data_IF_999099595640
#
_entry.id   IF_999099595640
#
_cell.length_a   1.000
_cell.length_b   1.000
_cell.length_c   1.000
_cell.angle_alpha   90.00
_cell.angle_beta   90.00
_cell.angle_gamma   90.00
#
_symmetry.space_group_name_H-M   'P 1'
#
loop_
_entity.id
_entity.type
_entity.pdbx_description
1 polymer ?
#
# COMPACT_ATOMS: atom_id res chain seq x y z
N UNK A 1 18.23 8.33 9.44
CA UNK A 1 16.85 7.70 9.59
C UNK A 1 16.74 6.84 10.23
N UNK A 2 15.86 6.83 11.27
CA UNK A 2 15.52 5.43 11.87
C UNK A 2 13.93 4.86 10.84
N UNK A 3 13.97 3.66 11.35
CA UNK A 3 12.92 3.34 10.43
C UNK A 3 11.22 3.76 10.31
N UNK A 4 10.67 4.55 11.57
CA UNK A 4 9.75 5.20 12.01
C UNK A 4 9.61 6.35 10.37
N UNK A 5 11.09 7.19 10.84
CA UNK A 5 11.04 8.27 9.97
C UNK A 5 10.88 7.92 8.11
N UNK A 6 11.95 6.96 7.94
CA UNK A 6 12.00 6.61 6.47
C UNK A 6 10.69 5.98 6.13
N UNK A 7 9.36 5.28 7.18
CA UNK A 7 7.84 5.03 6.23
C UNK A 7 7.66 6.47 6.02
N UNK A 8 7.60 7.03 7.02
CA UNK A 8 6.85 8.52 6.62
C UNK A 8 7.71 9.41 5.73
N UNK A 9 8.52 9.42 5.59
CA UNK A 9 9.08 9.88 4.35
C UNK A 9 8.94 9.28 3.16
N UNK A 10 8.89 8.11 2.87
CA UNK A 10 7.89 7.05 1.60
C UNK A 10 6.68 7.56 1.30
N UNK A 11 5.52 7.40 2.70
CA UNK A 11 4.16 7.73 2.62
C UNK A 11 3.75 8.90 2.21
N UNK A 12 4.42 10.16 2.78
CA UNK A 12 4.34 11.03 2.36
C UNK A 12 5.21 11.48 0.98
N UNK A 13 6.07 11.40 0.16
CA UNK A 13 6.79 11.73 -0.71
C UNK A 13 5.98 10.90 -1.95
N UNK A 14 5.43 10.19 -1.37
CA UNK A 14 5.01 9.51 -2.78
C UNK A 14 3.03 9.31 -2.53
N UNK A 15 1.98 9.91 -4.03
CA UNK A 15 0.87 9.87 -3.48
C UNK A 15 0.35 8.75 -3.19
N UNK A 16 0.74 7.07 -3.68
CA UNK A 16 0.49 5.74 -3.31
C UNK A 16 1.29 4.80 -3.55
N UNK A 17 1.43 4.08 -2.14
CA UNK A 17 2.31 3.18 -1.66
C UNK A 17 1.86 1.86 -1.06
N UNK A 18 2.47 0.76 -1.48
CA UNK A 18 1.63 -0.41 -0.96
C UNK A 18 3.18 -0.92 -0.42
N UNK A 19 3.21 -1.08 0.68
CA UNK A 19 3.65 -1.78 1.46
C UNK A 19 3.31 -3.58 1.18
N UNK A 20 4.10 -4.34 0.44
CA UNK A 20 3.94 -5.92 0.19
C UNK A 20 4.88 -6.82 0.58
N UNK A 21 4.13 -8.21 0.66
CA UNK A 21 5.46 -9.41 0.27
C UNK A 21 5.75 -9.83 -1.26
N UNK A 22 6.81 -9.33 -1.63
CA UNK A 22 7.01 -9.63 -3.02
C UNK A 22 7.33 -8.11 -3.89
N UNK A 23 7.27 -8.77 -4.93
CA UNK A 23 6.94 -6.99 -6.25
C UNK A 23 5.67 -7.28 -6.81
N UNK A 24 5.27 -6.20 -7.42
CA UNK A 24 3.67 -5.97 -8.05
C UNK A 24 4.08 -7.09 -9.40
N UNK A 25 5.44 -7.15 -9.77
CA UNK A 25 5.20 -8.15 -10.77
C UNK A 25 5.63 -9.77 -10.38
N UNK A 26 6.30 -9.93 -9.25
CA UNK A 26 6.41 -11.19 -8.66
C UNK A 26 5.96 -11.19 -7.32
N UNK A 27 4.42 -10.76 -6.62
CA UNK A 27 3.91 -11.29 -5.42
C UNK A 27 4.10 -12.59 -5.32
N UNK A 28 4.78 -12.29 -3.32
CA UNK A 28 4.90 -13.58 -2.49
C UNK A 28 3.94 -13.63 -1.83
N UNK A 29 2.62 -13.32 -1.65
CA UNK A 29 1.15 -13.43 -1.38
C UNK A 29 -0.04 -13.70 -1.93
N UNK A 30 -0.82 -13.99 -1.73
CA UNK A 30 -2.32 -13.96 -2.27
C UNK A 30 -2.65 -12.58 -1.94
N UNK A 31 -2.85 -12.38 -0.47
CA UNK A 31 -3.17 -10.89 -0.79
C UNK A 31 -2.46 -9.67 -0.71
N UNK A 32 -1.05 -10.24 -1.21
CA UNK A 32 -0.77 -8.96 -2.23
C UNK A 32 -0.55 -8.88 -3.31
N UNK A 33 -0.76 -9.89 -3.96
CA UNK A 33 -1.25 -9.62 -5.02
C UNK A 33 -2.63 -9.43 -5.89
N UNK A 34 -3.68 -9.95 -4.88
CA UNK A 34 -4.57 -9.36 -5.17
C UNK A 34 -4.82 -7.89 -5.18
N UNK A 35 -4.31 -7.06 -3.89
CA UNK A 35 -4.15 -6.01 -3.87
C UNK A 35 -3.57 -5.19 -4.56
N UNK A 36 -2.25 -5.32 -5.37
CA UNK A 36 -2.13 -5.14 -6.84
C UNK A 36 -3.05 -5.28 -8.18
N UNK A 37 -3.57 -6.33 -8.08
CA UNK A 37 -5.15 -6.43 -8.79
C UNK A 37 -5.89 -5.07 -9.01
N UNK A 38 -6.19 -5.37 -7.90
CA UNK A 38 -7.54 -3.86 -7.13
C UNK A 38 -6.94 -2.33 -8.11
N UNK A 39 -5.55 -2.40 -7.72
CA UNK A 39 -5.20 -1.05 -7.74
C UNK A 39 -4.97 -1.04 -9.65
N UNK A 40 -4.58 -1.96 -10.42
CA UNK A 40 -4.64 -2.11 -11.90
C UNK A 40 -5.36 -2.03 -12.48
N UNK A 41 -6.89 -2.39 -11.33
CA UNK A 41 -8.26 -2.57 -11.87
C UNK A 41 -9.03 -1.27 -11.86
N UNK A 42 -8.00 -0.51 -10.77
CA UNK A 42 -8.76 1.58 -11.14
C UNK A 42 -7.68 2.03 -11.91
N UNK A 43 -7.13 1.46 -12.39
CA UNK A 43 -6.19 2.29 -13.31
C UNK A 43 -5.00 2.64 -12.70
N UNK A 44 -4.46 2.72 -11.80
CA UNK A 44 -2.68 2.74 -11.15
C UNK A 44 -1.95 1.89 -12.08
N UNK A 45 -1.28 2.07 -12.68
CA UNK A 45 -0.57 0.97 -13.25
C UNK A 45 1.04 1.55 -12.13
N UNK A 46 1.41 2.88 -12.32
CA UNK A 46 2.60 2.68 -11.53
C UNK A 46 2.21 3.68 -9.73
N UNK A 47 2.73 2.67 -8.97
CA UNK A 47 2.54 3.39 -7.65
C UNK A 47 4.09 2.79 -7.15
N UNK A 48 4.23 3.09 -5.97
CA UNK A 48 5.56 2.96 -5.23
C UNK A 48 5.15 1.73 -4.42
N UNK A 49 5.60 0.23 -4.64
CA UNK A 49 5.79 -0.90 -3.72
C UNK A 49 6.89 -0.64 -3.09
N UNK A 50 6.75 -1.73 -2.15
CA UNK A 50 7.95 -1.74 -0.95
C UNK A 50 7.36 -2.93 -0.60
N UNK A 51 8.78 -3.53 -0.86
CA UNK A 51 8.96 -5.42 -0.73
C UNK A 51 9.40 -5.71 0.93
N UNK A 52 8.39 -5.98 1.76
CA UNK A 52 9.01 -5.86 3.22
C UNK A 52 9.92 -7.26 3.48
N UNK A 53 9.45 -8.37 2.85
CA UNK A 53 10.68 -9.26 2.69
C UNK A 53 11.89 -9.23 2.18
N UNK A 54 12.28 -8.27 1.68
CA UNK A 54 13.84 -7.27 1.22
C UNK A 54 14.51 -6.64 2.50
N UNK A 55 13.26 -6.64 3.19
CA UNK A 55 13.44 -5.11 4.63
C UNK A 55 13.10 -5.76 5.55
N UNK A 56 13.42 -6.17 6.47
CA UNK A 56 13.21 -6.95 7.90
C UNK A 56 12.81 -5.78 8.73
N UNK A 57 13.34 -4.92 8.64
CA UNK A 57 13.26 -3.38 9.67
C UNK A 57 11.89 -3.09 9.00
N UNK A 58 12.08 -2.49 7.96
CA UNK A 58 10.24 -2.45 7.37
C UNK A 58 9.13 -3.12 7.53
N UNK A 59 9.37 -4.37 7.47
CA UNK A 59 8.25 -5.07 7.79
C UNK A 59 7.86 -5.56 9.26
N UNK A 60 8.74 -4.73 10.07
CA UNK A 60 8.53 -4.96 11.36
C UNK A 60 7.99 -3.21 11.74
N UNK A 61 8.46 -2.26 11.74
CA UNK A 61 8.44 -1.15 11.65
C UNK A 61 7.13 -0.87 11.18
N UNK A 62 6.62 -1.26 9.62
CA UNK A 62 5.28 -0.75 9.13
C UNK A 62 3.84 -1.21 10.43
N UNK A 63 4.11 -2.39 11.00
CA UNK A 63 2.86 -2.77 11.73
C UNK A 63 3.08 -1.71 12.73
N UNK A 64 4.10 -1.58 13.07
CA UNK A 64 4.05 -0.15 14.57
C UNK A 64 3.63 1.26 14.17
N UNK A 65 3.96 1.44 12.60
CA UNK A 65 3.74 2.36 12.09
C UNK A 65 2.12 2.79 12.27
N UNK A 66 1.49 2.15 11.20
CA UNK A 66 0.00 2.02 11.26
C UNK A 66 -0.75 1.26 12.27
N UNK A 67 0.13 1.12 13.57
CA UNK A 67 -0.76 0.30 14.46
C UNK A 67 -1.92 -0.87 13.75
N UNK A 68 -1.49 -1.45 12.55
CA UNK A 68 -2.57 -2.96 12.12
C UNK A 68 -0.74 -4.03 11.86
N UNK A 69 -1.43 -5.36 12.42
CA UNK A 69 -0.90 -5.87 12.20
C UNK A 69 -0.54 -6.85 11.04
N UNK A 70 -0.72 -6.53 9.91
CA UNK A 70 -0.98 -7.65 8.45
C UNK A 70 -0.49 -6.63 7.85
N UNK A 71 0.60 -7.51 6.26
CA UNK A 71 0.81 -6.96 5.17
C UNK A 71 0.04 -8.00 4.28
N UNK A 72 -0.13 -7.12 2.85
CA UNK A 72 -0.05 -5.42 2.60
C UNK A 72 -1.01 -4.56 3.18
N UNK A 73 0.16 -2.86 2.69
CA UNK A 73 -1.36 -2.21 3.70
C UNK A 73 -1.15 -0.69 2.71
N UNK A 74 -2.03 -0.54 1.97
CA UNK A 74 -1.92 0.61 0.79
C UNK A 74 -2.11 1.98 1.92
N UNK A 75 -1.20 3.08 1.47
CA UNK A 75 -1.51 4.00 1.70
C UNK A 75 -1.90 5.23 0.29
N UNK A 76 -2.26 6.35 0.87
CA UNK A 76 -2.75 7.32 -0.39
C UNK A 76 -2.72 8.60 0.66
N UNK A 77 -1.71 9.35 0.09
CA UNK A 77 -1.66 10.67 0.60
C UNK A 77 -0.76 10.89 1.45
N UNK A 78 -0.22 10.25 2.29
CA UNK A 78 0.50 9.68 3.72
C UNK A 78 -0.36 9.44 4.18
N UNK A 79 -1.91 8.45 4.17
CA UNK A 79 -2.83 8.16 4.71
C UNK A 79 -2.73 7.04 4.70
N UNK A 80 -3.11 5.87 5.90
CA UNK A 80 -3.46 4.69 6.32
C UNK A 80 -4.71 4.59 5.50
N UNK A 81 -4.70 3.31 4.81
CA UNK A 81 -6.13 3.04 3.60
C UNK A 81 -6.61 1.84 4.59
N UNK A 82 -5.44 0.52 4.23
CA UNK A 82 -6.24 -0.28 5.08
C UNK A 82 -5.57 -1.93 4.93
N UNK A 83 -5.64 -2.75 5.13
CA UNK A 83 -5.35 -4.20 4.63
C UNK A 83 -6.04 -4.35 3.58
N UNK A 84 -5.55 -5.76 2.90
CA UNK A 84 -6.21 -6.65 1.53
C UNK A 84 -7.88 -6.52 1.62
N UNK A 85 -8.40 -6.56 3.02
CA UNK A 85 -10.21 -7.38 3.04
C UNK A 85 -10.28 -5.25 3.32
N UNK A 86 -10.35 -4.12 3.24
CA UNK A 86 -10.59 -3.11 3.70
C UNK A 86 -10.44 -2.91 2.18
N UNK A 87 -9.47 -2.70 1.63
CA UNK A 87 -9.28 -2.34 0.26
C UNK A 87 -10.23 -3.13 -1.11
N UNK A 88 -10.56 -4.27 -0.86
CA UNK A 88 -10.90 -5.04 -1.27
C UNK A 88 -12.37 -4.03 -1.71
N UNK A 89 -13.04 -4.22 0.10
CA UNK A 89 -14.30 -3.77 0.01
C UNK A 89 -14.38 -2.33 -0.33
N UNK A 90 -13.35 -1.41 0.03
CA UNK A 90 -13.75 0.04 -0.88
C UNK A 90 -14.01 -0.27 -2.68
N UNK A 91 -13.16 -1.53 -2.60
CA UNK A 91 -13.08 -1.81 -4.35
C UNK A 91 -14.36 -2.10 -5.04
N UNK A 92 -15.12 -2.55 -3.87
CA UNK A 92 -16.13 -3.16 -4.70
C UNK A 92 -17.50 -2.60 -4.42
N UNK A 93 -17.45 -1.16 -3.39
CA UNK A 93 -18.75 -0.11 -3.30
C UNK A 93 -18.36 1.13 -3.88
N UNK A 94 -16.78 1.12 -4.93
CA UNK A 94 -16.52 2.37 -5.99
C UNK A 94 -15.79 3.07 -5.00
N UNK A 95 -15.33 2.76 -3.29
CA UNK A 95 -15.04 3.92 -2.28
C UNK A 95 -13.46 4.04 -3.38
N UNK A 96 -12.68 2.92 -3.17
CA UNK A 96 -11.66 2.94 -3.66
C UNK A 96 -11.23 3.84 -4.80
N UNK A 97 -11.60 3.85 -6.14
CA UNK A 97 -11.42 4.23 -7.17
C UNK A 97 -11.82 6.14 -6.80
N UNK A 98 -12.72 6.09 -6.29
CA UNK A 98 -13.00 7.78 -5.95
C UNK A 98 -11.92 8.39 -5.23
N UNK A 99 -11.43 7.54 -3.97
CA UNK A 99 -10.12 7.97 -3.11
C UNK A 99 -9.12 8.02 -4.54
N UNK A 100 -8.77 6.98 -5.12
CA UNK A 100 -7.57 7.61 -6.03
C UNK A 100 -8.05 8.47 -7.30
N UNK A 101 -8.63 8.93 -7.80
CA UNK A 101 -8.95 9.62 -8.75
C UNK A 101 -8.50 10.90 -8.05
N UNK A 102 -8.99 11.23 -6.87
CA UNK A 102 -9.07 12.43 -5.88
C UNK A 102 -7.30 12.40 -5.73
N UNK A 103 -7.08 11.47 -5.20
CA UNK A 103 -5.22 11.58 -4.69
C UNK A 103 -4.08 11.83 -6.34
N UNK A 104 -5.12 10.83 -7.16
CA UNK A 104 -4.41 11.79 -9.08
C UNK A 104 -4.57 12.88 -9.43
N UNK A 105 -5.60 13.31 -9.10
CA UNK A 105 -6.32 14.33 -9.87
C UNK A 105 -4.99 16.01 -9.97
N UNK A 106 -4.38 15.84 -8.72
CA UNK A 106 -3.04 17.04 -8.48
C UNK A 106 -2.33 17.37 -9.96
#
# INVERSE_FOLDING_TARGET
MNVQEKIRHQVTTHSVVLYMKGTPQFPQCGFSGATVQLLHACGVQNFTAVDVLADPEIREGIKTYSHWPTVPQLYIKGEFVGGADIVRDMHSQGELQKLLDSALAG
#
